data_IF_112552137625
#
_entry.id   IF_112552137625
#
_cell.length_a   1.000
_cell.length_b   1.000
_cell.length_c   1.000
_cell.angle_alpha   90.00
_cell.angle_beta   90.00
_cell.angle_gamma   90.00
#
_symmetry.space_group_name_H-M   'P 1'
#
loop_
_entity.id
_entity.type
_entity.pdbx_description
1 polymer ?
#
# COMPACT_ATOMS: atom_id res chain seq x y z
N UNK A 1 6.12 0.19 -12.54
CA UNK A 1 6.56 -1.82 -12.09
C UNK A 1 6.99 -1.18 -11.12
N UNK A 2 7.92 -2.84 -10.69
CA UNK A 2 9.00 -3.49 -10.01
C UNK A 2 9.61 -2.57 -10.11
N UNK A 3 10.33 -2.03 -9.00
CA UNK A 3 11.59 -0.72 -8.80
C UNK A 3 11.84 0.48 -9.71
N UNK A 4 10.13 0.93 -9.89
CA UNK A 4 10.49 1.97 -10.64
C UNK A 4 10.50 3.14 -9.65
N UNK A 5 10.84 4.19 -10.11
CA UNK A 5 10.64 5.29 -8.95
C UNK A 5 10.03 6.34 -9.32
N UNK A 6 8.79 6.58 -8.33
CA UNK A 6 7.25 7.68 -8.36
C UNK A 6 7.52 8.71 -7.65
N UNK A 7 6.54 9.82 -8.53
CA UNK A 7 6.44 10.79 -7.14
C UNK A 7 4.85 10.81 -6.10
N UNK A 8 4.86 11.40 -5.14
CA UNK A 8 3.48 11.86 -4.74
C UNK A 8 2.58 12.15 -5.75
N UNK A 9 1.21 11.23 -5.60
CA UNK A 9 0.23 11.56 -6.44
C UNK A 9 0.20 10.82 -7.81
N UNK A 10 1.46 10.25 -8.47
CA UNK A 10 1.91 9.22 -9.85
C UNK A 10 0.31 8.12 -9.22
N UNK A 11 -0.19 7.52 -10.40
CA UNK A 11 -1.15 6.58 -10.17
C UNK A 11 -0.01 5.11 -10.49
N UNK A 12 -0.26 4.50 -9.58
CA UNK A 12 0.29 3.19 -9.64
C UNK A 12 -0.27 2.12 -10.45
N UNK A 13 -1.52 2.05 -10.19
CA UNK A 13 -2.52 0.83 -11.37
C UNK A 13 -3.90 1.17 -11.20
N UNK A 14 -4.39 1.31 -12.25
CA UNK A 14 -5.86 1.58 -11.96
C UNK A 14 -6.77 -0.12 -12.09
N UNK A 15 -7.54 -0.41 -11.79
CA UNK A 15 -8.27 -1.66 -11.50
C UNK A 15 -9.57 -1.72 -11.36
N UNK A 16 -10.60 -2.73 -11.92
CA UNK A 16 -11.97 -3.11 -11.67
C UNK A 16 -12.39 -3.27 -10.89
N UNK A 17 -11.52 -4.55 -10.30
CA UNK A 17 -11.17 -5.65 -8.88
C UNK A 17 -10.35 -5.18 -8.15
N UNK A 18 -10.19 -5.65 -7.46
CA UNK A 18 -8.55 -5.57 -5.97
C UNK A 18 -8.02 -6.76 -6.30
N UNK A 19 -7.01 -6.53 -7.63
CA UNK A 19 -5.90 -7.76 -7.92
C UNK A 19 -4.30 -7.13 -6.93
N UNK A 20 -4.10 -5.50 -6.74
CA UNK A 20 -3.56 -5.54 -6.21
C UNK A 20 -4.14 -4.58 -4.87
N UNK A 21 -3.65 -4.81 -3.74
CA UNK A 21 -3.94 -4.44 -2.12
C UNK A 21 -2.89 -2.70 -1.96
N UNK A 22 -3.34 -2.07 -1.78
CA UNK A 22 -2.81 -0.85 -0.87
C UNK A 22 -1.75 -1.38 0.16
N UNK A 23 -0.39 -0.85 0.05
CA UNK A 23 0.39 -1.38 0.73
C UNK A 23 0.89 -0.16 1.42
N UNK A 24 1.82 0.08 2.28
CA UNK A 24 2.83 1.41 2.43
C UNK A 24 3.47 2.15 1.28
N UNK A 25 2.88 3.67 2.07
CA UNK A 25 2.63 4.86 1.11
C UNK A 25 1.74 4.78 -0.35
N UNK A 26 1.03 3.93 -0.48
CA UNK A 26 0.09 3.96 -1.38
C UNK A 26 -1.39 4.34 -0.49
N UNK A 27 -2.14 5.31 -1.64
CA UNK A 27 -3.55 6.02 -1.50
C UNK A 27 -3.94 4.75 -2.57
N UNK A 28 -5.55 4.56 -2.19
CA UNK A 28 -6.50 3.59 -2.91
C UNK A 28 -7.91 4.30 -3.08
N UNK A 29 -8.12 5.58 -4.11
CA UNK A 29 -9.37 5.58 -4.97
C UNK A 29 -10.89 5.23 -4.27
N UNK A 30 -11.95 5.88 -4.67
CA UNK A 30 -13.01 5.15 -4.54
C UNK A 30 -13.41 4.12 -5.54
N UNK A 31 -12.76 4.18 -6.86
CA UNK A 31 -12.85 3.26 -8.06
C UNK A 31 -11.94 2.30 -7.77
N UNK A 32 -10.60 2.22 -6.79
CA UNK A 32 -10.11 1.53 -6.29
C UNK A 32 -8.67 1.40 -7.06
N UNK A 33 -8.18 2.84 -7.72
CA UNK A 33 -7.11 3.47 -8.58
C UNK A 33 -5.92 3.36 -7.19
N UNK A 34 -4.72 2.79 -7.01
CA UNK A 34 -3.87 3.18 -6.75
C UNK A 34 -2.78 3.96 -6.86
N UNK A 35 -2.34 4.73 -6.18
CA UNK A 35 -1.44 6.02 -6.31
C UNK A 35 -0.27 6.09 -5.23
N UNK A 36 0.84 6.84 -5.35
CA UNK A 36 1.87 7.19 -4.71
C UNK A 36 1.37 7.89 -3.70
N UNK A 37 1.46 7.71 -2.50
CA UNK A 37 1.21 9.33 -1.06
C UNK A 37 2.95 9.68 -0.81
N UNK A 38 3.72 9.13 -1.31
CA UNK A 38 5.32 9.56 -1.00
C UNK A 38 6.11 9.27 -2.54
N UNK A 39 7.09 10.41 -2.77
CA UNK A 39 8.40 10.29 -3.35
C UNK A 39 9.31 8.78 -3.20
N UNK A 40 9.10 7.79 -4.05
CA UNK A 40 10.12 6.50 -3.97
C UNK A 40 10.52 5.70 -4.79
N UNK A 41 10.64 4.52 -4.53
CA UNK A 41 10.94 3.49 -5.19
C UNK A 41 9.47 2.14 -4.91
N UNK A 42 8.69 1.69 -6.61
CA UNK A 42 7.40 0.88 -6.11
C UNK A 42 8.48 -0.52 -5.85
N UNK A 43 7.31 -1.07 -4.89
CA UNK A 43 7.93 -2.37 -4.35
C UNK A 43 6.10 -3.35 -4.39
N UNK A 44 6.41 -4.86 -5.04
CA UNK A 44 5.54 -5.36 -4.59
C UNK A 44 5.90 -6.94 -3.30
N UNK A 45 5.10 -6.59 -3.05
CA UNK A 45 5.16 -8.09 -2.22
C UNK A 45 3.81 -8.87 -1.46
N UNK A 46 4.30 -10.16 -1.00
CA UNK A 46 2.82 -11.40 -0.59
C UNK A 46 3.02 -11.18 0.86
N UNK A 47 2.24 -10.39 1.15
CA UNK A 47 1.82 -10.12 2.78
C UNK A 47 0.55 -11.32 3.54
N UNK A 48 0.38 -10.97 4.58
CA UNK A 48 -1.18 -11.50 4.69
C UNK A 48 -1.76 -10.62 5.03
N UNK A 49 -2.94 -11.01 4.79
CA UNK A 49 -4.51 -10.49 4.46
C UNK A 49 -4.58 -10.54 5.67
N UNK A 50 -5.21 -9.59 6.38
CA UNK A 50 -6.30 -8.89 7.59
C UNK A 50 -7.35 -8.25 7.35
N UNK A 51 -8.77 -8.74 6.99
CA UNK A 51 -8.73 -7.37 6.52
C UNK A 51 -9.92 -6.72 7.71
N UNK A 52 -10.66 -5.39 8.07
CA UNK A 52 -11.74 -5.16 8.84
C UNK A 52 -12.54 -5.74 9.44
N UNK A 53 -12.46 -5.97 10.66
CA UNK A 53 -13.39 -7.23 11.42
C UNK A 53 -15.20 -6.59 11.00
N UNK A 54 -15.67 -5.68 10.67
CA UNK A 54 -16.81 -5.65 9.95
C UNK A 54 -16.92 -5.19 8.29
N UNK A 55 -16.30 -6.19 7.59
CA UNK A 55 -16.50 -6.23 6.47
C UNK A 55 -17.45 -7.42 5.82
N UNK A 56 -18.06 -7.43 4.84
CA UNK A 56 -18.29 -8.47 4.08
C UNK A 56 -17.20 -9.82 4.09
N UNK A 57 -16.10 -9.72 3.37
CA UNK A 57 -15.16 -10.47 3.56
C UNK A 57 -14.78 -11.07 5.04
N UNK A 58 -14.69 -10.40 5.99
CA UNK A 58 -14.20 -11.40 7.24
C UNK A 58 -15.23 -12.22 7.08
N UNK A 59 -16.63 -12.04 7.53
CA UNK A 59 -18.05 -12.76 7.74
C UNK A 59 -18.25 -13.33 6.75
N UNK A 60 -17.77 -13.37 5.71
CA UNK A 60 -18.25 -14.49 4.51
C UNK A 60 -17.61 -15.79 3.87
N UNK A 61 -15.96 -15.08 4.28
CA UNK A 61 -14.78 -15.97 3.77
C UNK A 61 -14.09 -16.30 4.93
N UNK A 62 -13.64 -15.26 5.74
CA UNK A 62 -12.45 -15.59 6.98
C UNK A 62 -13.26 -16.07 7.78
N UNK A 63 -14.21 -16.11 8.37
CA UNK A 63 -14.68 -17.21 9.27
C UNK A 63 -15.50 -18.58 9.15
N UNK A 64 -14.95 -18.89 7.54
CA UNK A 64 -15.58 -20.22 7.45
C UNK A 64 -14.20 -21.58 6.47
N UNK A 65 -12.58 -19.90 7.11
CA UNK A 65 -11.60 -20.84 6.48
C UNK A 65 -11.55 -22.04 8.01
N UNK A 66 -10.93 -22.94 7.56
CA UNK A 66 -10.16 -24.08 8.45
C UNK A 66 -9.17 -23.38 9.20
N UNK A 67 -8.89 -23.93 10.59
CA UNK A 67 -8.17 -23.14 11.72
C UNK A 67 -6.82 -23.68 10.88
N UNK A 68 -5.92 -23.04 10.95
CA UNK A 68 -4.25 -22.51 10.28
C UNK A 68 -4.51 -22.17 8.85
N UNK A 69 -5.40 -21.89 8.18
CA UNK A 69 -5.24 -21.23 6.82
C UNK A 69 -4.96 -19.97 7.16
N UNK A 70 -3.85 -19.06 6.40
CA UNK A 70 -3.68 -17.90 5.96
C UNK A 70 -3.53 -16.99 4.67
N UNK A 71 -4.63 -16.04 4.47
CA UNK A 71 -4.91 -15.72 3.15
C UNK A 71 -3.99 -14.81 3.29
N UNK A 72 -2.97 -15.10 1.74
CA UNK A 72 -2.13 -13.91 1.28
C UNK A 72 -2.35 -13.02 0.38
N UNK A 73 -1.99 -11.86 0.08
CA UNK A 73 -2.71 -10.84 -1.30
C UNK A 73 -1.31 -10.54 -2.08
N UNK A 74 -1.65 -9.43 -2.82
CA UNK A 74 -0.54 -9.08 -3.41
C UNK A 74 -0.40 -7.40 -3.13
N UNK A 75 0.17 -7.10 -2.58
CA UNK A 75 0.24 -5.34 -1.89
C UNK A 75 1.11 -4.37 -3.14
N UNK A 76 1.07 -3.35 -3.20
CA UNK A 76 2.12 -2.40 -3.94
C UNK A 76 2.36 -1.71 -2.43
N UNK A 77 3.85 -1.42 -2.51
CA UNK A 77 4.52 -0.27 -1.53
C UNK A 77 5.28 0.58 -2.24
N UNK A 78 5.32 1.97 -1.46
CA UNK A 78 6.49 2.47 -2.17
C UNK A 78 7.11 2.94 -0.86
N UNK A 79 8.70 2.60 -1.13
CA UNK A 79 9.95 2.96 -0.26
C UNK A 79 10.87 4.65 -0.60
N UNK A 80 10.23 5.23 0.43
CA UNK A 80 10.47 6.55 -0.07
C UNK A 80 11.94 6.96 0.16
N UNK A 81 12.59 7.83 -1.08
CA UNK A 81 13.89 8.15 -1.03
C UNK A 81 14.54 8.87 -0.23
N UNK A 82 13.32 9.65 0.48
CA UNK A 82 14.01 11.27 0.67
C UNK A 82 13.58 11.11 2.59
N UNK A 83 14.32 11.50 3.15
CA UNK A 83 14.15 12.10 4.75
C UNK A 83 12.98 12.96 4.79
N UNK A 84 12.87 12.65 5.94
CA UNK A 84 11.67 14.35 6.51
C UNK A 84 12.48 15.10 6.84
N UNK A 85 13.12 15.93 5.46
CA UNK A 85 13.61 17.32 5.73
C UNK A 85 15.20 17.19 6.56
N UNK A 86 15.99 17.91 6.93
CA UNK A 86 17.05 17.95 7.61
C UNK A 86 16.90 19.56 8.56
N UNK A 87 17.74 19.15 10.06
CA UNK A 87 18.19 20.52 10.48
C UNK A 87 18.87 21.68 10.04
N UNK A 88 18.82 22.54 9.90
CA UNK A 88 19.58 23.78 9.28
C UNK A 88 19.61 24.95 10.42
N UNK A 89 20.96 25.25 10.66
CA UNK A 89 21.27 26.04 11.61
C UNK A 89 21.01 27.27 11.08
N UNK A 90 20.03 28.15 11.18
CA UNK A 90 19.27 29.53 10.45
C UNK A 90 20.06 30.56 11.22
N UNK A 91 21.12 30.60 12.49
CA UNK A 91 21.79 31.76 13.02
C UNK A 91 22.25 31.31 14.25
N UNK A 92 23.82 31.55 14.63
CA UNK A 92 24.80 31.85 15.69
C UNK A 92 24.42 33.26 16.39
N UNK A 93 23.04 33.67 17.26
CA UNK A 93 23.23 34.46 17.76
C UNK A 93 24.03 34.68 19.34
#
# INVERSE_FOLDING_TARGET
>A
TEGAFVHAGNTLATQRIIRWHPGAHVGMGCNKTLYALEDGIVRFTKEVYVPPPRSKETREVICRLPKGVVLYKTFINVVPTKEVGSFKLVTML
#
